data_IF_729036292535
#
_entry.id   IF_729036292535
#
_cell.length_a   1.000
_cell.length_b   1.000
_cell.length_c   1.000
_cell.angle_alpha   90.00
_cell.angle_beta   90.00
_cell.angle_gamma   90.00
#
_symmetry.space_group_name_H-M   'P 1'
#
loop_
_entity.id
_entity.type
_entity.pdbx_description
1 polymer ?
#
# COMPACT_ATOMS: atom_id res chain seq x y z
N UNK A 1 -9.15 19.74 -10.45
CA UNK A 1 -9.49 20.27 -9.40
C UNK A 1 -8.40 20.07 -8.49
N UNK A 2 -8.13 21.73 -8.18
CA UNK A 2 -6.73 22.23 -7.85
C UNK A 2 -6.45 21.68 -6.14
N UNK A 3 -5.01 21.49 -5.65
CA UNK A 3 -4.73 20.87 -4.55
C UNK A 3 -5.14 21.99 -3.07
N UNK A 4 -6.24 21.39 -2.72
CA UNK A 4 -6.42 22.38 -1.54
C UNK A 4 -5.23 22.16 -0.57
N UNK A 5 -4.76 23.40 -0.87
CA UNK A 5 -3.37 23.39 -0.25
C UNK A 5 -3.56 23.67 1.13
N UNK A 6 -4.37 24.54 1.53
CA UNK A 6 -4.95 25.06 2.67
C UNK A 6 -5.27 23.48 3.67
N UNK A 7 -5.99 22.54 3.66
CA UNK A 7 -6.43 21.58 4.39
C UNK A 7 -4.69 20.50 4.60
N UNK A 8 -3.61 20.62 3.01
CA UNK A 8 -2.44 19.96 3.40
C UNK A 8 -1.56 20.71 4.32
N UNK A 9 -1.54 22.06 4.22
CA UNK A 9 -0.53 22.75 5.13
C UNK A 9 -1.49 22.78 6.75
N UNK A 10 -2.40 22.40 7.03
CA UNK A 10 -3.24 22.23 8.68
C UNK A 10 -2.75 21.47 8.88
N UNK A 11 -2.65 20.09 8.24
CA UNK A 11 -2.35 18.70 8.76
C UNK A 11 -1.10 18.47 8.96
N UNK A 12 -0.08 19.14 7.75
CA UNK A 12 1.50 19.33 8.06
C UNK A 12 1.25 20.23 9.39
N UNK A 13 0.75 21.04 9.87
CA UNK A 13 1.02 22.05 10.78
C UNK A 13 0.79 20.66 12.20
N UNK A 14 -0.46 20.37 11.96
CA UNK A 14 -0.96 19.58 13.02
C UNK A 14 -0.16 18.34 13.23
N UNK A 15 0.41 17.68 11.82
CA UNK A 15 1.61 16.57 12.47
C UNK A 15 3.02 16.98 13.20
N UNK A 16 3.41 18.31 12.32
CA UNK A 16 4.48 18.99 12.96
C UNK A 16 4.62 19.09 14.73
N UNK A 17 3.49 20.19 14.83
CA UNK A 17 3.28 20.22 16.42
C UNK A 17 3.17 19.37 17.33
N UNK A 18 2.76 18.22 17.08
CA UNK A 18 2.84 16.17 17.75
C UNK A 18 4.07 16.58 18.11
N UNK A 19 4.78 16.10 16.80
CA UNK A 19 6.02 15.81 16.92
C UNK A 19 7.61 16.96 17.07
N UNK A 20 6.91 18.27 17.40
CA UNK A 20 8.26 19.06 17.86
C UNK A 20 8.29 18.67 19.74
N UNK A 21 6.96 18.57 19.86
CA UNK A 21 7.48 17.79 21.39
C UNK A 21 8.71 17.34 22.24
N UNK A 22 8.64 15.80 20.85
CA UNK A 22 9.67 15.03 21.26
C UNK A 22 10.95 16.31 20.72
N UNK A 23 11.31 17.23 20.13
CA UNK A 23 12.38 18.07 19.72
C UNK A 23 12.84 18.77 21.10
N UNK A 24 11.23 19.22 21.48
CA UNK A 24 11.80 20.03 23.11
C UNK A 24 12.23 19.28 24.08
N UNK A 25 11.60 17.57 23.99
CA UNK A 25 12.26 16.89 24.95
C UNK A 25 13.65 16.22 25.03
N UNK A 26 14.07 15.99 23.56
CA UNK A 26 15.73 15.89 23.21
C UNK A 26 16.42 16.71 23.53
N UNK A 27 16.25 18.07 23.39
CA UNK A 27 16.88 19.39 23.71
C UNK A 27 17.23 19.23 25.12
N UNK A 28 16.05 19.28 25.84
CA UNK A 28 16.00 19.38 27.41
C UNK A 28 17.11 18.20 27.79
N UNK A 29 16.40 17.10 27.41
CA UNK A 29 17.86 15.99 27.75
C UNK A 29 19.40 16.29 27.05
N UNK A 30 19.45 16.81 26.04
CA UNK A 30 21.01 17.52 25.73
C UNK A 30 21.56 17.90 25.97
N UNK A 31 20.96 19.15 27.33
CA UNK A 31 21.35 19.93 27.73
C UNK A 31 21.38 19.49 29.35
N UNK A 32 21.00 18.35 29.54
CA UNK A 32 21.49 17.89 31.34
C UNK A 32 22.82 16.69 30.71
N UNK A 33 23.13 16.17 29.51
CA UNK A 33 24.28 15.47 29.29
C UNK A 33 25.68 16.14 29.47
N UNK A 34 26.70 15.71 30.19
CA UNK A 34 27.93 15.97 30.63
C UNK A 34 28.67 16.32 28.51
N UNK A 35 28.82 17.79 28.64
CA UNK A 35 29.63 17.81 27.70
C UNK A 35 31.01 18.16 27.40
N UNK A 36 31.46 16.65 26.66
CA UNK A 36 33.09 16.60 26.72
C UNK A 36 33.61 17.32 25.46
N UNK A 37 34.59 18.17 25.49
CA UNK A 37 35.01 18.80 24.56
C UNK A 37 35.54 17.66 23.82
N UNK A 38 35.32 17.78 22.42
CA UNK A 38 36.09 17.09 21.43
C UNK A 38 37.14 18.32 20.75
N UNK A 39 38.44 17.97 21.22
CA UNK A 39 39.57 19.10 20.30
C UNK A 39 39.43 18.70 18.93
N UNK A 40 38.82 19.60 17.80
CA UNK A 40 39.07 19.70 16.44
C UNK A 40 39.07 20.57 16.03
N UNK A 41 40.73 20.32 15.03
CA UNK A 41 41.37 21.74 14.75
C UNK A 41 40.25 21.81 13.23
N UNK A 42 39.83 23.20 12.99
CA UNK A 42 38.70 23.77 12.19
C UNK A 42 38.78 23.06 11.15
N UNK A 43 37.72 22.34 11.04
CA UNK A 43 36.88 22.25 9.68
C UNK A 43 35.32 21.82 9.55
N UNK A 44 34.85 23.36 9.34
CA UNK A 44 33.50 23.64 9.09
C UNK A 44 32.47 22.48 8.22
N UNK A 45 32.21 21.53 9.10
CA UNK A 45 31.39 20.59 8.57
C UNK A 45 29.84 21.00 8.40
N UNK A 46 29.26 21.19 7.15
CA UNK A 46 27.93 21.20 6.58
C UNK A 46 27.35 19.57 7.04
N UNK A 47 26.29 19.83 7.99
CA UNK A 47 25.46 19.05 8.23
C UNK A 47 24.51 19.03 7.11
N UNK A 48 24.37 17.85 5.60
CA UNK A 48 23.68 17.89 4.94
C UNK A 48 22.50 16.59 5.12
N UNK A 49 21.38 16.97 5.37
CA UNK A 49 20.11 16.43 5.37
C UNK A 49 19.66 15.96 3.64
N UNK A 50 20.00 14.73 3.07
CA UNK A 50 19.90 14.19 1.68
C UNK A 50 18.24 13.65 1.97
N UNK A 51 17.35 14.36 0.58
CA UNK A 51 16.36 13.87 0.82
C UNK A 51 16.24 12.80 -1.13
N UNK A 52 16.15 12.13 -1.34
CA UNK A 52 15.73 12.00 -2.61
C UNK A 52 14.17 11.11 -2.86
N UNK A 53 12.95 12.11 -3.60
CA UNK A 53 12.47 12.02 -3.84
C UNK A 53 11.61 10.84 -4.94
N UNK A 54 10.78 9.81 -4.82
CA UNK A 54 10.49 9.23 -5.90
C UNK A 54 9.24 8.43 -5.22
N UNK A 55 8.07 8.39 -6.25
CA UNK A 55 6.41 7.92 -5.88
C UNK A 55 6.34 6.71 -5.53
N UNK A 56 5.92 6.59 -4.27
CA UNK A 56 5.61 5.68 -3.83
C UNK A 56 5.78 5.82 -1.93
N UNK A 57 5.14 5.36 -1.01
CA UNK A 57 5.50 5.37 0.28
C UNK A 57 6.78 6.13 0.87
N UNK A 58 6.67 7.28 1.04
CA UNK A 58 7.60 8.42 1.81
C UNK A 58 7.35 8.32 3.09
N UNK A 59 8.10 7.46 3.63
CA UNK A 59 8.55 7.84 4.97
C UNK A 59 9.74 9.13 5.29
N UNK A 60 9.48 9.72 5.68
CA UNK A 60 10.77 11.08 6.25
C UNK A 60 10.69 10.53 7.70
N UNK A 61 12.34 9.73 7.88
CA UNK A 61 12.74 10.02 9.28
C UNK A 61 13.61 11.19 9.24
N UNK A 62 12.89 12.19 10.42
CA UNK A 62 14.01 13.58 10.51
C UNK A 62 14.03 13.49 11.89
N UNK A 63 14.69 12.63 12.77
CA UNK A 63 15.09 12.54 14.22
C UNK A 63 15.35 13.55 14.86
N UNK A 64 14.03 13.50 16.13
CA UNK A 64 13.03 12.46 16.59
C UNK A 64 11.90 13.03 15.85
N UNK A 65 11.59 13.80 14.80
CA UNK A 65 10.31 13.87 14.06
C UNK A 65 10.01 12.68 12.56
N UNK A 66 9.47 12.09 13.23
CA UNK A 66 8.50 11.09 12.46
C UNK A 66 7.13 11.21 11.90
N UNK A 67 6.98 11.59 10.28
CA UNK A 67 5.88 11.31 9.91
C UNK A 67 6.04 10.61 8.73
N UNK A 68 4.72 10.55 8.19
CA UNK A 68 4.08 9.76 6.68
C UNK A 68 3.25 10.24 6.07
N UNK A 69 3.94 10.56 4.50
CA UNK A 69 2.97 10.93 4.05
C UNK A 69 1.89 10.04 2.84
N UNK A 70 1.03 9.65 3.29
CA UNK A 70 0.08 8.91 2.71
C UNK A 70 -1.24 8.96 1.48
N UNK A 71 -1.20 9.02 0.39
CA UNK A 71 -1.67 9.70 -0.88
C UNK A 71 -1.82 8.32 -1.50
N UNK A 72 -3.36 8.46 -2.13
CA UNK A 72 -3.92 7.25 -3.04
C UNK A 72 -4.70 8.13 -4.39
N UNK A 73 -4.31 8.00 -5.62
CA UNK A 73 -4.51 8.63 -6.53
C UNK A 73 -5.20 7.39 -7.76
N UNK A 74 -6.10 8.12 -8.61
CA UNK A 74 -5.91 6.76 -10.00
C UNK A 74 -5.46 7.57 -11.05
N UNK A 75 -5.27 6.75 -11.85
CA UNK A 75 -4.76 7.12 -13.31
C UNK A 75 -4.67 9.00 -14.07
N UNK A 76 -6.18 9.16 -13.52
CA UNK A 76 -6.57 10.34 -13.92
C UNK A 76 -5.94 11.58 -13.25
N UNK A 77 -5.19 10.93 -12.16
CA UNK A 77 -4.92 11.85 -10.85
C UNK A 77 -5.74 12.66 -10.08
N UNK A 78 -7.08 11.99 -10.31
CA UNK A 78 -7.99 12.16 -9.17
C UNK A 78 -7.48 11.66 -7.82
N UNK A 79 -7.71 12.86 -6.65
CA UNK A 79 -7.10 11.86 -5.44
C UNK A 79 -8.28 12.04 -4.26
N UNK A 80 -7.95 10.62 -3.74
CA UNK A 80 -9.18 10.42 -2.93
C UNK A 80 -8.63 10.01 -1.71
N UNK A 81 -7.35 9.87 -1.42
CA UNK A 81 -6.65 10.57 -0.01
C UNK A 81 -5.62 11.35 -0.23
N UNK A 82 -4.98 11.89 0.49
CA UNK A 82 -4.18 12.84 1.28
C UNK A 82 -3.64 13.06 2.16
N UNK A 83 -2.83 12.65 3.05
CA UNK A 83 -2.54 13.35 4.21
C UNK A 83 -1.02 13.08 5.02
N UNK A 84 -0.89 13.80 5.95
CA UNK A 84 0.39 13.50 7.07
C UNK A 84 -0.02 13.12 7.85
N UNK A 85 1.07 11.92 8.13
CA UNK A 85 0.48 11.13 9.79
C UNK A 85 1.26 11.03 10.33
N UNK A 86 1.57 11.27 11.58
CA UNK A 86 2.51 11.79 12.87
C UNK A 86 2.76 9.89 13.66
N UNK A 87 3.94 9.74 13.35
CA UNK A 87 3.75 8.37 13.57
C UNK A 87 3.94 8.29 15.06
N UNK A 88 4.46 9.49 15.99
CA UNK A 88 4.84 9.65 17.60
C UNK A 88 3.77 9.11 17.87
N UNK A 89 2.01 9.51 17.44
CA UNK A 89 1.01 9.11 17.94
C UNK A 89 0.54 8.00 18.51
N UNK A 90 -0.29 7.68 19.27
CA UNK A 90 -1.00 6.08 19.44
C UNK A 90 -1.95 5.72 18.35
N UNK A 91 -1.51 4.48 17.59
CA UNK A 91 -2.54 3.88 16.59
C UNK A 91 -3.69 4.18 17.07
N UNK A 92 -4.66 3.86 17.86
CA UNK A 92 -6.04 4.27 18.47
C UNK A 92 -6.22 6.06 18.24
N UNK A 93 -5.35 6.82 18.57
CA UNK A 93 -5.56 8.54 18.26
C UNK A 93 -5.62 9.00 17.05
N UNK A 94 -4.41 7.43 15.82
CA UNK A 94 -4.76 8.33 14.37
C UNK A 94 -5.64 7.30 14.14
N UNK A 95 -6.07 6.50 14.38
CA UNK A 95 -7.41 5.87 13.81
C UNK A 95 -8.25 6.85 14.29
N UNK A 96 -8.84 7.42 15.43
CA UNK A 96 -9.87 8.12 15.52
C UNK A 96 -10.00 9.31 14.56
N UNK A 97 -8.18 10.24 14.17
CA UNK A 97 -8.42 11.39 14.17
C UNK A 97 -8.34 11.55 12.59
N UNK A 98 -7.75 10.25 12.03
CA UNK A 98 -7.32 10.19 10.53
C UNK A 98 -8.46 9.30 9.61
N UNK A 99 -8.52 7.87 10.53
CA UNK A 99 -9.55 6.88 9.46
C UNK A 99 -10.89 7.22 9.59
N UNK A 100 -11.44 7.38 11.48
CA UNK A 100 -12.95 7.74 11.71
C UNK A 100 -13.60 8.98 10.54
N UNK A 101 -12.61 10.04 10.35
CA UNK A 101 -13.12 11.11 9.88
C UNK A 101 -13.01 11.34 8.38
N UNK A 102 -12.58 9.78 8.08
CA UNK A 102 -12.50 9.97 6.53
C UNK A 102 -13.65 9.68 5.87
N UNK A 103 -14.17 10.21 4.81
CA UNK A 103 -15.70 10.03 4.03
C UNK A 103 -15.18 8.74 3.01
N UNK A 104 -14.25 8.89 2.59
CA UNK A 104 -14.19 7.43 1.58
C UNK A 104 -14.12 6.50 2.27
N UNK A 105 -13.44 5.81 4.05
CA UNK A 105 -13.40 4.89 4.54
C UNK A 105 -14.89 4.50 5.18
N UNK A 106 -15.47 5.92 5.79
CA UNK A 106 -17.22 6.12 5.76
C UNK A 106 -17.86 4.80 5.10
N UNK A 107 -18.10 5.64 3.42
CA UNK A 107 -18.42 4.73 2.70
C UNK A 107 -18.04 3.59 2.57
N UNK A 108 -16.86 3.53 2.41
CA UNK A 108 -16.43 1.86 2.64
C UNK A 108 -16.61 1.11 3.63
N UNK A 109 -17.09 1.32 4.72
CA UNK A 109 -17.88 0.84 5.70
C UNK A 109 -19.15 0.47 5.77
N UNK A 110 -19.70 1.58 4.94
CA UNK A 110 -21.30 1.77 4.41
C UNK A 110 -21.25 0.56 3.64
N UNK A 111 -20.69 0.29 2.63
CA UNK A 111 -20.83 -0.38 1.74
C UNK A 111 -20.54 -1.90 1.52
N UNK A 112 -19.83 -2.00 2.46
CA UNK A 112 -19.59 -3.24 2.67
C UNK A 112 -20.30 -4.02 3.92
N UNK A 113 -21.56 -2.65 4.56
CA UNK A 113 -21.98 -3.59 5.60
C UNK A 113 -20.64 -3.71 6.82
N UNK A 114 -19.89 -3.39 7.22
CA UNK A 114 -18.45 -3.50 8.14
C UNK A 114 -19.10 -2.78 9.41
N UNK A 115 -18.50 -3.23 10.45
CA UNK A 115 -18.12 -2.41 11.46
C UNK A 115 -17.03 -2.13 11.54
N UNK A 116 -16.28 -0.89 12.78
CA UNK A 116 -15.26 -0.31 12.78
C UNK A 116 -14.28 -1.48 13.31
N UNK A 117 -14.81 -2.20 14.12
CA UNK A 117 -13.70 -3.26 15.02
C UNK A 117 -13.27 -4.48 14.08
N UNK A 118 -14.46 -4.25 12.50
CA UNK A 118 -13.35 -5.62 11.61
C UNK A 118 -12.86 -4.93 11.13
N UNK A 119 -12.94 -3.87 10.67
CA UNK A 119 -11.94 -2.63 9.72
C UNK A 119 -10.51 -3.01 10.41
N UNK A 120 -10.72 -1.71 11.73
CA UNK A 120 -9.31 -1.51 12.52
C UNK A 120 -8.58 -2.69 12.89
N UNK A 121 -6.90 -2.69 12.93
CA UNK A 121 -5.97 -3.60 13.69
C UNK A 121 -6.63 -3.71 15.52
N UNK A 122 -6.46 -5.18 15.40
CA UNK A 122 -6.80 -5.14 16.91
C UNK A 122 -6.26 -6.31 17.17
N UNK A 123 -5.18 -6.44 16.60
CA UNK A 123 -3.98 -7.28 17.38
C UNK A 123 -2.38 -6.56 18.01
N UNK A 124 -1.75 -6.69 18.08
CA UNK A 124 -0.50 -6.14 18.37
C UNK A 124 0.47 -5.78 17.36
N UNK A 125 -0.07 -7.10 16.70
CA UNK A 125 1.24 -7.40 15.72
C UNK A 125 0.56 -6.21 14.31
N UNK A 126 -0.71 -6.18 14.01
CA UNK A 126 -1.48 -5.85 13.18
C UNK A 126 -1.34 -4.35 13.48
N UNK A 127 -1.10 -4.13 15.14
CA UNK A 127 -0.98 -1.99 15.52
C UNK A 127 0.27 -2.15 15.08
N UNK A 128 0.66 -2.91 14.95
CA UNK A 128 3.06 -2.48 14.76
C UNK A 128 2.79 -2.29 13.15
N UNK A 129 1.82 -3.38 12.13
CA UNK A 129 2.36 -3.04 10.71
C UNK A 129 1.33 -1.85 10.13
N UNK A 130 0.13 -1.02 11.26
CA UNK A 130 -0.95 -0.34 11.00
C UNK A 130 -1.18 0.85 9.62
N UNK A 131 0.14 1.21 9.27
CA UNK A 131 0.06 2.39 8.50
C UNK A 131 0.46 1.19 7.01
N UNK A 132 0.76 0.10 6.63
CA UNK A 132 0.65 -0.32 5.66
C UNK A 132 -0.23 -0.76 5.57
N UNK A 133 -1.25 -1.77 6.27
CA UNK A 133 -2.75 -1.70 6.40
C UNK A 133 -3.34 -0.78 6.31
N UNK A 134 -3.25 0.46 6.68
CA UNK A 134 -3.96 1.61 6.12
C UNK A 134 -4.39 1.99 4.52
N UNK A 135 -2.94 2.04 3.97
CA UNK A 135 -2.12 2.37 2.70
C UNK A 135 -3.03 1.23 2.41
N UNK A 136 -3.09 0.14 2.26
CA UNK A 136 -3.65 -1.15 1.66
C UNK A 136 -5.48 -0.94 1.46
N UNK A 137 -5.63 -0.67 2.42
CA UNK A 137 -7.00 -0.75 2.90
C UNK A 137 -8.18 0.74 1.45
N UNK A 138 -7.26 1.58 2.49
CA UNK A 138 -7.43 2.73 1.39
C UNK A 138 -7.28 2.48 -0.49
N UNK A 139 -6.50 2.02 -0.88
CA UNK A 139 -6.25 1.79 -1.82
C UNK A 139 -7.58 0.47 -2.23
N UNK A 140 -7.56 -0.41 -1.59
CA UNK A 140 -8.83 -1.08 -1.89
C UNK A 140 -10.67 -0.39 -1.70
N UNK A 141 -10.42 0.54 -0.97
CA UNK A 141 -11.56 1.82 -0.82
C UNK A 141 -11.69 2.03 -2.06
N UNK A 142 -10.44 2.83 -2.67
CA UNK A 142 -10.81 3.71 -3.75
C UNK A 142 -11.11 2.85 -4.80
N UNK A 143 -10.09 0.86 -5.17
CA UNK A 143 -11.07 0.51 -6.36
C UNK A 143 -12.29 -0.09 -6.47
N UNK A 144 -12.82 -0.22 -4.88
CA UNK A 144 -14.35 -0.70 -5.07
C UNK A 144 -15.03 1.15 -5.06
N UNK A 145 -14.61 2.05 -5.24
CA UNK A 145 -15.10 3.12 -5.10
C UNK A 145 -14.92 3.62 -6.97
N UNK A 146 -14.55 2.72 -7.49
CA UNK A 146 -14.14 2.50 -9.08
C UNK A 146 -14.97 1.81 -9.64
N UNK A 147 -14.71 0.61 -8.89
CA UNK A 147 -15.96 -0.71 -9.76
C UNK A 147 -17.51 -0.45 -9.32
N UNK A 148 -17.70 1.00 -8.69
CA UNK A 148 -19.57 1.04 -8.01
C UNK A 148 -19.27 2.34 -9.15
N UNK A 149 -18.78 3.00 -10.32
CA UNK A 149 -18.66 3.98 -10.62
C UNK A 149 -20.25 3.63 -11.74
N UNK A 150 -20.56 4.65 -12.03
CA UNK A 150 -21.56 4.71 -13.61
C UNK A 150 -21.23 4.97 -14.54
N UNK A 151 -20.06 5.12 -14.71
CA UNK A 151 -18.96 5.12 -16.28
C UNK A 151 -19.13 3.51 -17.14
N UNK A 152 -18.79 3.86 -18.01
CA UNK A 152 -19.23 2.80 -19.10
C UNK A 152 -17.83 1.59 -18.79
N UNK A 153 -18.08 0.36 -19.05
CA UNK A 153 -17.82 -1.07 -18.96
C UNK A 153 -16.12 -0.57 -18.25
N UNK A 154 -15.27 -0.99 -17.37
CA UNK A 154 -14.01 -0.18 -17.19
C UNK A 154 -13.30 -1.42 -16.54
N UNK A 155 -11.70 -1.67 -17.39
CA UNK A 155 -11.06 -3.04 -16.65
C UNK A 155 -10.37 -1.63 -15.42
N UNK A 156 -10.01 -1.77 -14.25
CA UNK A 156 -9.44 -1.27 -13.31
C UNK A 156 -8.61 -2.20 -13.10
N UNK A 157 -7.64 -1.62 -13.06
CA UNK A 157 -5.94 -2.36 -12.67
C UNK A 157 -5.70 -2.13 -11.58
N UNK A 158 -5.28 -2.76 -10.37
CA UNK A 158 -4.84 -2.70 -9.36
C UNK A 158 -2.88 -3.03 -9.50
N UNK A 159 -2.36 -2.06 -9.14
CA UNK A 159 -1.02 -1.91 -9.04
C UNK A 159 -0.68 -2.88 -7.47
N UNK A 160 -0.42 -4.62 -8.32
CA UNK A 160 -0.39 -5.36 -7.20
C UNK A 160 -0.73 -6.66 -7.31
N UNK A 161 -1.08 -7.63 -6.75
CA UNK A 161 -1.97 -9.28 -7.08
C UNK A 161 -3.46 -9.05 -6.11
N UNK A 162 -4.29 -9.33 -6.46
CA UNK A 162 -5.74 -9.43 -5.93
C UNK A 162 -5.89 -10.67 -4.60
N UNK A 163 -4.44 -10.22 -3.89
CA UNK A 163 -4.57 -10.93 -2.27
C UNK A 163 -4.19 -9.71 -1.72
N UNK A 164 -4.10 -9.98 -0.09
CA UNK A 164 -3.92 -9.41 1.10
C UNK A 164 -3.88 -10.26 2.35
N UNK A 165 -2.44 -10.14 2.96
CA UNK A 165 -2.25 -10.15 4.16
C UNK A 165 -2.20 -9.28 5.03
N UNK A 166 -2.87 -7.85 4.59
CA UNK A 166 -2.71 -6.97 5.99
C UNK A 166 -3.82 -6.72 6.56
N UNK A 167 -4.79 -6.90 5.58
CA UNK A 167 -6.16 -6.65 6.14
C UNK A 167 -6.61 -7.39 6.61
N UNK A 168 -8.02 -8.02 7.57
CA UNK A 168 -8.55 -9.13 7.81
C UNK A 168 -9.19 -9.39 7.20
N UNK A 169 -9.38 -10.76 7.51
CA UNK A 169 -10.02 -11.86 6.58
C UNK A 169 -11.19 -11.67 6.41
N UNK A 170 -12.06 -11.51 7.16
CA UNK A 170 -13.85 -11.01 7.26
C UNK A 170 -13.84 -9.87 6.33
N UNK A 171 -13.15 -8.77 6.07
CA UNK A 171 -12.69 -7.61 5.30
C UNK A 171 -12.41 -7.72 3.77
N UNK A 172 -11.82 -8.58 3.45
CA UNK A 172 -10.90 -9.11 2.45
C UNK A 172 -12.24 -10.30 1.82
N UNK A 173 -13.31 -10.97 2.72
CA UNK A 173 -13.98 -11.83 2.10
C UNK A 173 -15.17 -10.92 1.22
N UNK A 174 -15.56 -9.80 2.05
CA UNK A 174 -16.63 -9.09 1.65
C UNK A 174 -16.32 -8.28 0.85
N UNK A 175 -15.11 -7.89 0.77
CA UNK A 175 -14.34 -7.04 -0.06
C UNK A 175 -14.87 -7.84 -1.80
N UNK A 176 -14.13 -9.35 -1.73
CA UNK A 176 -14.47 -9.93 -2.87
C UNK A 176 -15.67 -10.32 -3.43
N UNK A 177 -16.78 -10.47 -2.64
CA UNK A 177 -18.48 -10.52 -2.19
C UNK A 177 -18.41 -9.41 -3.48
N UNK A 178 -18.43 -8.04 -2.75
CA UNK A 178 -18.59 -6.70 -3.02
C UNK A 178 -18.18 -6.32 -4.87
N UNK A 179 -17.14 -7.04 -4.81
CA UNK A 179 -16.16 -7.17 -6.20
C UNK A 179 -17.36 -7.82 -6.80
N UNK A 180 -17.19 -9.30 -7.13
CA UNK A 180 -17.86 -10.01 -7.54
C UNK A 180 -19.18 -9.23 -8.19
N UNK A 181 -20.18 -9.42 -6.89
CA UNK A 181 -21.43 -8.54 -7.85
C UNK A 181 -21.09 -7.43 -8.32
N UNK A 182 -20.30 -6.34 -8.36
CA UNK A 182 -21.01 -5.23 -9.00
C UNK A 182 -20.10 -5.29 -10.35
N UNK A 183 -18.94 -6.46 -10.14
CA UNK A 183 -18.43 -6.81 -11.42
C UNK A 183 -19.58 -7.24 -12.68
N UNK A 184 -20.56 -8.38 -11.90
CA UNK A 184 -21.54 -8.64 -12.82
C UNK A 184 -22.63 -7.58 -12.65
N UNK A 185 -23.15 -7.05 -12.14
CA UNK A 185 -23.77 -5.68 -12.47
C UNK A 185 -23.78 -4.89 -13.42
N UNK A 186 -22.41 -4.12 -13.07
CA UNK A 186 -22.23 -3.02 -14.02
C UNK A 186 -20.96 -3.50 -14.99
N UNK A 187 -20.66 -4.50 -14.94
CA UNK A 187 -19.78 -5.18 -16.23
C UNK A 187 -18.47 -5.05 -16.54
N UNK A 188 -18.09 -3.87 -14.90
CA UNK A 188 -16.48 -3.70 -14.42
C UNK A 188 -15.59 -5.03 -14.77
N UNK A 189 -14.44 -5.02 -15.17
CA UNK A 189 -13.58 -5.62 -14.67
C UNK A 189 -11.84 -5.56 -13.93
N UNK A 190 -12.23 -6.43 -13.32
CA UNK A 190 -10.66 -6.21 -11.87
C UNK A 190 -9.66 -7.19 -12.48
N UNK A 191 -8.73 -6.78 -12.39
CA UNK A 191 -7.09 -7.08 -12.77
C UNK A 191 -6.36 -6.39 -11.66
N UNK A 192 -5.65 -7.87 -10.92
CA UNK A 192 -4.00 -6.57 -10.31
C UNK A 192 -3.01 -7.24 -11.26
N UNK A 193 -1.99 -6.40 -11.28
CA UNK A 193 -1.03 -6.59 -12.13
C UNK A 193 0.44 -6.22 -11.52
N UNK A 194 1.16 -7.35 -10.89
CA UNK A 194 2.78 -6.86 -10.15
C UNK A 194 4.04 -6.98 -10.75
N UNK A 195 4.70 -6.08 -10.72
CA UNK A 195 6.03 -6.05 -10.89
C UNK A 195 6.96 -7.32 -10.37
N UNK A 196 6.39 -7.89 -9.27
CA UNK A 196 7.37 -8.93 -8.91
C UNK A 196 6.14 -10.23 -7.97
N UNK A 197 7.25 -11.69 -7.80
CA UNK A 197 6.18 -12.24 -7.24
C UNK A 197 6.66 -13.28 -6.57
N UNK A 198 6.60 -14.44 -5.68
CA UNK A 198 7.65 -15.73 -4.89
C UNK A 198 7.20 -16.51 -6.50
N UNK A 199 6.32 -16.48 -7.55
CA UNK A 199 6.41 -17.42 -8.30
C UNK A 199 7.13 -16.96 -9.52
N UNK A 200 6.96 -15.55 -9.70
CA UNK A 200 8.23 -15.35 -10.72
C UNK A 200 9.56 -15.35 -10.54
N UNK A 201 9.96 -14.92 -8.93
CA UNK A 201 10.98 -15.00 -8.51
C UNK A 201 11.52 -16.67 -8.61
N UNK A 202 10.83 -17.81 -8.27
CA UNK A 202 10.89 -19.05 -8.49
C UNK A 202 11.35 -19.58 -9.45
N UNK A 203 10.66 -19.10 -10.44
CA UNK A 203 10.92 -19.05 -12.30
C UNK A 203 11.63 -18.66 -12.77
N UNK A 204 12.16 -17.64 -12.27
CA UNK A 204 13.02 -16.79 -12.99
C UNK A 204 14.25 -17.46 -13.45
N UNK A 205 14.99 -17.92 -12.87
CA UNK A 205 15.98 -19.13 -13.53
C UNK A 205 15.64 -20.15 -14.60
N UNK A 206 14.53 -21.18 -14.15
CA UNK A 206 13.73 -21.86 -15.34
C UNK A 206 13.32 -21.26 -16.83
N UNK A 207 12.79 -20.15 -16.24
CA UNK A 207 12.18 -19.26 -17.51
C UNK A 207 13.43 -18.53 -18.49
N UNK A 208 15.05 -18.30 -17.95
CA UNK A 208 15.95 -17.89 -18.66
C UNK A 208 16.77 -18.85 -18.97
N UNK A 209 16.71 -19.97 -18.74
CA UNK A 209 17.28 -21.32 -19.55
C UNK A 209 16.26 -22.08 -20.35
N UNK A 210 14.98 -21.94 -20.14
CA UNK A 210 13.81 -22.56 -21.24
C UNK A 210 12.95 -21.50 -22.50
N UNK A 211 13.36 -21.53 -23.72
CA UNK A 211 12.40 -20.86 -24.47
C UNK A 211 10.68 -21.43 -24.15
N UNK A 212 10.26 -21.39 -22.86
CA UNK A 212 9.02 -21.76 -22.46
C UNK A 212 8.24 -20.53 -22.52
N UNK A 213 8.90 -18.93 -22.44
CA UNK A 213 8.23 -17.65 -22.61
C UNK A 213 8.90 -16.74 -23.40
N UNK A 214 8.96 -17.33 -24.61
CA UNK A 214 9.81 -16.51 -26.07
C UNK A 214 9.93 -15.13 -25.31
N UNK A 215 11.06 -14.59 -25.75
CA UNK A 215 11.69 -12.94 -26.00
C UNK A 215 10.87 -12.03 -26.55
N UNK A 216 10.27 -12.52 -27.83
CA UNK A 216 9.61 -12.34 -28.81
C UNK A 216 8.59 -12.37 -29.54
N UNK A 217 7.62 -12.84 -28.41
CA UNK A 217 6.32 -13.24 -28.17
C UNK A 217 5.78 -13.10 -27.38
N UNK A 218 4.03 -11.74 -27.87
CA UNK A 218 2.82 -12.11 -26.70
C UNK A 218 2.95 -13.98 -26.14
N UNK A 219 2.74 -13.77 -24.88
CA UNK A 219 1.90 -15.34 -24.29
C UNK A 219 2.08 -14.96 -23.16
N UNK A 220 1.48 -15.91 -22.15
CA UNK A 220 0.66 -16.16 -21.18
C UNK A 220 0.58 -17.70 -20.71
N UNK A 221 1.20 -17.74 -19.40
CA UNK A 221 1.29 -19.09 -18.89
C UNK A 221 -0.07 -18.93 -17.38
N UNK A 222 -1.01 -19.78 -17.11
CA UNK A 222 -1.53 -20.02 -15.84
C UNK A 222 -0.64 -20.71 -15.05
N UNK A 223 -0.58 -20.36 -13.37
CA UNK A 223 0.34 -20.74 -12.63
C UNK A 223 -0.92 -21.93 -12.01
N UNK A 224 -0.72 -22.98 -11.79
CA UNK A 224 -1.39 -23.90 -11.00
C UNK A 224 -1.22 -23.54 -9.32
N UNK A 225 -2.10 -23.45 -8.62
CA UNK A 225 -2.48 -23.36 -7.19
C UNK A 225 -1.35 -24.31 -6.34
N UNK A 226 -1.05 -25.63 -6.90
CA UNK A 226 -0.02 -26.49 -6.47
C UNK A 226 1.34 -25.61 -6.98
N UNK A 227 1.59 -25.00 -7.79
CA UNK A 227 3.22 -24.04 -8.05
C UNK A 227 3.13 -23.11 -7.38
N UNK A 228 1.91 -22.20 -7.03
CA UNK A 228 2.07 -20.80 -6.48
C UNK A 228 2.25 -21.07 -4.79
N UNK A 229 2.07 -22.66 -4.52
CA UNK A 229 2.57 -23.16 -3.22
C UNK A 229 3.54 -23.61 -2.58
N UNK A 230 4.22 -24.23 -3.78
CA UNK A 230 5.73 -24.79 -3.57
C UNK A 230 6.39 -23.34 -3.66
N UNK A 231 6.68 -22.04 -4.87
CA UNK A 231 7.27 -21.08 -4.44
C UNK A 231 7.16 -20.71 -3.74
N UNK A 232 5.86 -20.69 -2.92
CA UNK A 232 5.44 -19.53 -1.49
C UNK A 232 6.53 -20.06 -0.48
N UNK A 233 6.81 -19.34 0.49
CA UNK A 233 7.73 -19.71 2.14
C UNK A 233 6.66 -20.36 2.71
N UNK A 234 7.28 -21.58 3.35
CA UNK A 234 6.25 -22.73 4.47
C UNK A 234 5.25 -21.39 5.31
N UNK A 235 6.07 -20.30 5.59
CA UNK A 235 5.05 -19.84 7.03
C UNK A 235 4.05 -18.88 6.08
N UNK A 236 4.11 -18.93 5.07
CA UNK A 236 3.13 -17.88 3.62
C UNK A 236 2.20 -18.52 2.76
N UNK A 237 2.42 -19.98 2.74
CA UNK A 237 1.83 -20.98 1.97
C UNK A 237 0.38 -20.66 2.21
N UNK A 238 -0.37 -20.38 3.26
CA UNK A 238 -1.47 -19.59 3.55
C UNK A 238 -2.25 -18.52 2.93
N UNK A 239 -1.44 -17.58 2.45
CA UNK A 239 -1.58 -16.47 1.58
C UNK A 239 -2.36 -16.95 0.19
N UNK A 240 -2.21 -18.01 -0.22
CA UNK A 240 -3.10 -18.42 -1.56
C UNK A 240 -4.58 -18.60 -1.09
N UNK A 241 -4.76 -18.89 0.14
CA UNK A 241 -6.37 -18.50 0.65
C UNK A 241 -6.94 -17.43 0.71
N UNK A 242 -5.81 -16.28 0.80
CA UNK A 242 -6.20 -14.63 0.47
C UNK A 242 -5.87 -14.18 -1.14
N UNK A 243 -6.41 -14.58 -1.64
CA UNK A 243 -6.25 -14.71 -3.43
C UNK A 243 -7.58 -14.80 -3.62
N UNK A 244 -8.03 -13.74 -4.87
CA UNK A 244 -9.35 -13.36 -5.23
C UNK A 244 -9.69 -14.20 -6.54
N UNK A 245 -8.51 -14.73 -7.27
CA UNK A 245 -8.01 -15.32 -8.47
C UNK A 245 -7.37 -16.26 -8.95
N UNK A 246 -7.38 -16.60 -9.93
CA UNK A 246 -5.83 -17.10 -10.66
C UNK A 246 -4.82 -16.52 -11.14
N UNK A 247 -3.54 -17.21 -10.99
CA UNK A 247 -2.44 -16.40 -11.48
C UNK A 247 -1.99 -16.75 -12.66
N UNK A 248 -1.47 -15.51 -13.73
CA UNK A 248 -0.86 -16.10 -14.77
C UNK A 248 0.70 -15.14 -14.93
N UNK A 249 1.42 -15.66 -15.42
CA UNK A 249 2.57 -14.68 -16.02
C UNK A 249 2.63 -14.44 -17.66
N UNK A 250 2.45 -13.62 -17.51
CA UNK A 250 2.67 -12.60 -18.94
C UNK A 250 3.53 -11.48 -19.85
N UNK A 251 3.81 -12.12 -20.90
CA UNK A 251 4.42 -11.23 -21.62
C UNK A 251 3.73 -9.81 -22.69
N UNK A 252 3.54 -8.97 -22.48
CA UNK A 252 2.37 -7.60 -23.06
C UNK A 252 2.67 -7.50 -24.06
N UNK A 253 4.64 -7.43 -24.39
CA UNK A 253 5.02 -6.41 -25.50
C UNK A 253 5.91 -7.58 -26.38
N UNK A 254 6.14 -7.83 -27.83
CA UNK A 254 6.88 -8.20 -28.71
C UNK A 254 8.16 -7.38 -28.09
N UNK A 255 9.33 -7.44 -27.76
CA UNK A 255 10.43 -7.26 -27.20
C UNK A 255 10.78 -6.27 -25.74
N UNK A 256 9.47 -6.71 -25.05
CA UNK A 256 9.63 -6.53 -23.49
C UNK A 256 10.21 -7.71 -22.72
N UNK A 257 11.47 -7.75 -22.65
CA UNK A 257 12.04 -8.52 -21.32
C UNK A 257 11.45 -8.75 -20.07
N UNK A 258 10.41 -7.98 -19.53
CA UNK A 258 9.40 -8.14 -18.38
C UNK A 258 8.04 -9.38 -18.68
N UNK A 259 8.32 -9.80 -17.94
CA UNK A 259 7.20 -10.87 -17.63
C UNK A 259 6.60 -10.21 -16.30
N UNK A 260 5.03 -10.32 -16.22
CA UNK A 260 4.31 -9.28 -14.97
C UNK A 260 3.52 -10.74 -14.69
N UNK A 261 3.30 -10.66 -12.91
CA UNK A 261 2.01 -11.41 -12.94
C UNK A 261 1.06 -10.69 -12.76
N UNK A 262 -0.08 -11.41 -13.09
CA UNK A 262 -1.37 -10.96 -13.87
C UNK A 262 -2.46 -11.64 -12.53
N UNK A 263 -2.91 -11.39 -12.05
CA UNK A 263 -3.85 -12.32 -11.46
C UNK A 263 -5.63 -11.73 -11.89
N UNK A 264 -6.35 -12.63 -12.55
CA UNK A 264 -7.27 -12.38 -12.79
C UNK A 264 -8.70 -13.03 -11.62
N UNK A 265 -9.82 -12.36 -11.39
CA UNK A 265 -10.89 -12.89 -10.54
C UNK A 265 -11.30 -14.11 -10.94
N UNK A 266 -11.92 -15.26 -10.07
CA UNK A 266 -12.59 -15.98 -11.02
C UNK A 266 -13.63 -16.12 -10.96
N UNK A 267 -14.25 -15.36 -11.33
CA UNK A 267 -15.79 -14.82 -11.44
C UNK A 267 -16.53 -14.13 -13.06
#
# INVERSE_FOLDING_TARGET
MILDISKLEKSLKIALNQEFVRVDEVKRTLQRLEKLPIVTENSGQPVIATVATDGGENKLFLDPIRMQIIRVVDSNGTKYFEDFIPLSLDADLIFKNFVKSNELLQWFKQTLCLEWEDILPNTPYQKASWLGMLRELLEWCVILKLMHSDLKPQLVVRDGLLRSVAIPMKVFDTLQKAFEKTSREKGHMLVGVAKRSNVLSYLSLAISLNDSLPSNEKCYVRISKEFENEASPPNYRWASSRSMGDLFLARLSENASSIFPIEIPSW
#
